data_IF_065679038446
#
_entry.id   IF_065679038446
#
_cell.length_a   1.000
_cell.length_b   1.000
_cell.length_c   1.000
_cell.angle_alpha   90.00
_cell.angle_beta   90.00
_cell.angle_gamma   90.00
#
_symmetry.space_group_name_H-M   'P 1'
#
loop_
_entity.id
_entity.type
_entity.pdbx_description
1 polymer ?
#
# COMPACT_ATOMS: atom_id res chain seq x y z
N UNK A 1 12.64 20.18 13.35
CA UNK A 1 11.96 21.12 12.26
C UNK A 1 10.93 21.22 12.92
N UNK A 2 9.86 22.84 12.16
CA UNK A 2 8.74 22.96 12.63
C UNK A 2 7.92 22.19 12.03
N UNK A 3 7.22 21.72 12.43
CA UNK A 3 6.19 20.66 11.31
C UNK A 3 5.05 21.61 10.62
N UNK A 4 4.90 21.45 9.11
CA UNK A 4 3.92 22.68 8.38
C UNK A 4 2.33 22.11 8.82
N UNK A 5 2.11 23.48 8.82
CA UNK A 5 0.49 23.36 9.55
C UNK A 5 -0.09 23.44 8.10
N UNK A 6 -1.34 22.96 7.72
CA UNK A 6 -2.71 22.65 6.62
C UNK A 6 -3.73 23.46 7.10
N UNK A 7 -4.52 23.98 6.22
CA UNK A 7 -5.46 24.51 5.99
C UNK A 7 -6.59 24.00 5.27
N UNK A 8 -7.52 24.12 6.10
CA UNK A 8 -8.94 23.83 5.51
C UNK A 8 -9.80 25.18 5.63
N UNK A 9 -11.02 25.53 5.56
CA UNK A 9 -12.31 26.77 5.63
C UNK A 9 -11.94 26.99 6.99
N UNK A 10 -11.29 27.59 7.80
CA UNK A 10 -11.72 27.83 9.38
C UNK A 10 -11.00 26.84 9.99
N UNK A 11 -9.97 25.88 9.61
CA UNK A 11 -9.87 24.73 10.18
C UNK A 11 -7.92 24.77 10.06
N UNK A 12 -7.51 24.37 10.84
CA UNK A 12 -6.07 24.22 10.81
C UNK A 12 -5.59 22.79 11.10
N UNK A 13 -4.70 21.97 9.90
CA UNK A 13 -4.47 20.59 10.76
C UNK A 13 -3.46 20.27 10.50
N UNK A 14 -2.66 19.31 11.16
CA UNK A 14 -1.45 18.31 10.87
C UNK A 14 -1.38 16.93 11.26
N UNK A 15 -2.22 16.27 10.62
CA UNK A 15 -2.38 14.85 10.16
C UNK A 15 -1.69 14.35 9.23
N UNK A 16 -0.36 13.84 9.78
CA UNK A 16 0.75 13.42 9.27
C UNK A 16 1.14 11.65 9.90
N UNK A 17 1.06 10.65 8.00
CA UNK A 17 1.29 9.43 9.10
C UNK A 17 2.54 9.12 7.99
N UNK A 18 3.17 7.99 8.93
CA UNK A 18 4.10 7.21 8.05
C UNK A 18 3.20 5.91 7.68
N UNK A 19 3.37 5.27 6.46
CA UNK A 19 2.61 4.02 6.57
C UNK A 19 3.53 3.27 5.48
N UNK A 20 3.61 2.49 5.66
CA UNK A 20 4.49 1.05 5.00
C UNK A 20 3.29 0.01 4.40
N UNK A 21 3.45 -0.42 3.01
CA UNK A 21 3.26 -1.44 2.55
C UNK A 21 3.82 -2.45 1.78
N UNK A 22 3.08 -3.34 1.32
CA UNK A 22 3.83 -3.98 0.48
C UNK A 22 3.25 -4.87 -0.83
N UNK A 23 4.16 -4.85 -1.91
CA UNK A 23 3.64 -6.07 -2.72
C UNK A 23 2.93 -7.63 -2.09
N UNK A 24 1.99 -8.05 -2.75
CA UNK A 24 1.54 -9.55 -1.98
C UNK A 24 2.48 -10.52 -2.01
N UNK A 25 2.83 -11.04 -1.30
CA UNK A 25 3.54 -11.84 -0.75
C UNK A 25 4.87 -11.70 -0.38
N UNK A 26 5.09 -9.79 -0.72
CA UNK A 26 6.23 -9.73 -0.25
C UNK A 26 7.28 -9.93 -1.01
N UNK A 27 6.38 -10.18 -2.96
CA UNK A 27 7.53 -9.65 -4.10
C UNK A 27 8.49 -8.99 -4.14
N UNK A 28 9.82 -9.37 -4.48
CA UNK A 28 10.39 -8.09 -5.22
C UNK A 28 10.60 -7.34 -6.14
N UNK A 29 9.58 -6.91 -6.74
CA UNK A 29 9.18 -6.39 -8.39
C UNK A 29 8.92 -4.72 -8.47
N UNK A 30 9.57 -4.02 -7.05
CA UNK A 30 10.01 -2.83 -7.34
C UNK A 30 11.23 -2.25 -7.72
N UNK A 31 11.25 -2.21 -9.03
CA UNK A 31 12.58 -1.94 -9.68
C UNK A 31 12.46 -1.20 -11.12
N UNK A 32 13.16 -0.17 -11.64
CA UNK A 32 13.68 0.33 -12.80
C UNK A 32 12.29 1.04 -13.07
N UNK A 33 11.44 0.60 -14.63
CA UNK A 33 10.10 1.15 -14.90
C UNK A 33 9.02 0.89 -13.97
N UNK A 34 9.00 -0.30 -13.64
CA UNK A 34 7.84 -0.57 -12.42
C UNK A 34 7.74 0.31 -11.17
N UNK A 35 9.46 0.57 -10.84
CA UNK A 35 9.34 1.52 -9.52
C UNK A 35 9.45 2.95 -10.10
N UNK A 36 9.63 3.51 -11.07
CA UNK A 36 9.01 5.05 -11.76
C UNK A 36 7.73 5.07 -12.12
N UNK A 37 7.08 3.97 -12.61
CA UNK A 37 5.57 3.99 -12.67
C UNK A 37 4.81 4.07 -11.65
N UNK A 38 5.41 3.04 -10.59
CA UNK A 38 4.62 3.00 -9.39
C UNK A 38 4.81 4.30 -8.44
N UNK A 39 6.12 5.22 -8.51
CA UNK A 39 6.09 6.39 -7.89
C UNK A 39 5.05 7.41 -8.47
N UNK A 40 4.88 7.32 -9.90
CA UNK A 40 4.07 7.98 -10.94
C UNK A 40 2.57 7.82 -10.51
N UNK A 41 2.33 7.13 -10.13
CA UNK A 41 0.71 6.49 -9.90
C UNK A 41 0.32 7.13 -8.88
N UNK A 42 1.16 6.73 -7.88
CA UNK A 42 0.81 7.06 -6.11
C UNK A 42 0.85 8.58 -6.61
N UNK A 43 1.90 9.52 -6.69
CA UNK A 43 1.64 11.02 -6.57
C UNK A 43 0.45 11.97 -7.58
N UNK A 44 0.23 10.99 -8.53
CA UNK A 44 -1.23 11.08 -8.88
C UNK A 44 -2.23 11.28 -8.41
N UNK A 45 -2.39 10.03 -7.85
CA UNK A 45 -3.66 9.36 -6.76
C UNK A 45 -4.02 10.20 -5.69
N UNK A 46 -2.72 10.60 -5.04
CA UNK A 46 -2.37 11.67 -3.62
C UNK A 46 -2.87 12.94 -4.24
N UNK A 47 -2.53 13.47 -5.25
CA UNK A 47 -2.65 15.16 -5.89
C UNK A 47 -3.94 15.04 -6.38
N UNK A 48 -4.93 14.09 -6.81
CA UNK A 48 -6.44 14.13 -6.62
C UNK A 48 -6.92 14.40 -5.77
N UNK A 49 -6.37 13.54 -4.50
CA UNK A 49 -7.52 13.77 -3.37
C UNK A 49 -7.00 14.60 -2.22
N UNK A 50 -5.86 15.70 -2.40
CA UNK A 50 -5.40 16.28 -1.48
C UNK A 50 -4.27 15.85 -1.18
N UNK A 51 -3.97 14.70 -1.19
CA UNK A 51 -2.67 14.39 -0.21
C UNK A 51 -2.20 14.78 -0.20
N UNK A 52 -0.66 15.32 0.70
CA UNK A 52 0.44 15.98 -0.28
C UNK A 52 1.56 14.28 0.64
N UNK A 53 2.16 14.14 -0.53
CA UNK A 53 3.68 13.04 -0.15
C UNK A 53 4.67 13.76 0.54
N UNK A 54 4.85 13.73 1.60
CA UNK A 54 6.18 14.61 1.96
C UNK A 54 7.34 13.86 1.87
N UNK A 55 7.59 12.36 1.72
CA UNK A 55 8.35 11.66 1.80
C UNK A 55 8.20 10.66 1.26
N UNK A 56 8.60 9.83 0.36
CA UNK A 56 8.69 8.43 0.07
C UNK A 56 9.38 7.73 -0.72
N UNK A 57 9.88 5.75 -0.40
CA UNK A 57 10.84 5.71 -0.54
C UNK A 57 10.11 4.25 -0.74
N UNK A 58 10.62 3.99 -2.39
CA UNK A 58 10.32 2.69 -2.94
C UNK A 58 11.31 1.88 -2.90
N UNK A 59 11.20 0.38 -2.02
CA UNK A 59 11.87 -0.53 -1.62
C UNK A 59 11.21 -1.33 -3.06
N UNK A 60 12.32 -2.66 -3.11
CA UNK A 60 12.01 -3.72 -4.33
C UNK A 60 11.01 -4.49 -3.63
N UNK A 61 10.91 -4.37 -1.95
CA UNK A 61 9.84 -5.19 -1.45
C UNK A 61 8.26 -4.60 -0.38
N UNK A 62 8.65 -3.20 -0.65
CA UNK A 62 8.22 -2.19 0.38
C UNK A 62 7.48 -1.04 -0.02
N UNK A 63 6.83 -0.22 0.02
CA UNK A 63 7.11 1.39 0.15
C UNK A 63 6.52 1.70 1.85
N UNK A 64 7.44 2.67 1.68
CA UNK A 64 7.24 3.60 2.74
C UNK A 64 7.02 5.29 2.75
N UNK A 65 5.69 5.95 2.88
CA UNK A 65 5.37 6.91 2.48
C UNK A 65 5.25 7.73 3.81
N UNK A 66 5.59 9.13 3.83
CA UNK A 66 4.86 9.95 4.81
C UNK A 66 3.97 10.84 4.12
N UNK A 67 2.72 10.77 4.41
CA UNK A 67 1.55 11.29 4.10
C UNK A 67 0.72 12.70 5.02
N UNK A 68 0.55 13.39 4.08
CA UNK A 68 -0.32 14.42 4.85
C UNK A 68 -1.68 14.07 4.19
N UNK A 69 -2.28 13.83 5.27
CA UNK A 69 -4.28 13.37 4.56
C UNK A 69 -5.25 14.17 5.49
N UNK A 70 -5.89 15.05 5.12
CA UNK A 70 -6.73 15.94 5.08
C UNK A 70 -7.98 15.44 5.86
N UNK A 71 -8.18 15.87 7.37
CA UNK A 71 -8.82 15.24 8.30
C UNK A 71 -10.49 15.10 7.48
N UNK A 72 -11.12 15.41 7.01
CA UNK A 72 -12.20 14.49 6.09
C UNK A 72 -12.27 13.14 5.86
N UNK A 73 -10.79 12.55 5.52
CA UNK A 73 -10.62 11.40 5.24
C UNK A 73 -10.04 10.51 5.97
N UNK A 74 -9.92 9.08 6.62
CA UNK A 74 -10.02 8.17 7.74
C UNK A 74 -8.39 7.72 6.50
N UNK A 75 -7.64 7.16 7.52
CA UNK A 75 -6.37 6.19 7.01
C UNK A 75 -6.60 5.06 6.18
N UNK A 76 -7.52 4.85 6.54
CA UNK A 76 -7.91 3.07 5.89
C UNK A 76 -9.04 3.42 4.37
N UNK A 77 -9.45 4.14 4.32
CA UNK A 77 -10.06 5.04 2.96
C UNK A 77 -9.23 5.35 2.14
N UNK A 78 -8.10 5.75 2.58
CA UNK A 78 -7.14 6.85 1.64
C UNK A 78 -6.07 4.91 0.92
N UNK A 79 -6.05 4.30 2.26
CA UNK A 79 -5.27 3.28 1.56
C UNK A 79 -5.99 1.95 0.76
N UNK A 80 -7.30 2.15 1.25
CA UNK A 80 -8.29 1.36 0.29
C UNK A 80 -8.53 2.04 -1.05
N UNK A 81 -8.44 3.22 -1.42
CA UNK A 81 -8.19 3.96 -2.80
C UNK A 81 -6.94 3.77 -3.32
N UNK A 82 -5.78 3.58 -2.55
CA UNK A 82 -4.79 3.92 -3.31
C UNK A 82 -4.30 2.68 -3.38
N UNK A 83 -4.34 1.57 -2.93
CA UNK A 83 -3.93 0.10 -3.09
C UNK A 83 -4.90 -0.32 -4.25
N UNK A 84 -5.86 -0.34 -4.30
CA UNK A 84 -7.16 -0.18 -5.37
C UNK A 84 -6.96 -0.18 -6.30
N UNK A 85 -6.79 1.75 -6.59
CA UNK A 85 -6.78 2.29 -7.98
C UNK A 85 -5.27 1.63 -8.49
N UNK A 86 -4.11 1.71 -7.70
CA UNK A 86 -2.91 1.66 -8.06
C UNK A 86 -2.42 0.27 -8.80
N UNK A 87 -3.16 -0.81 -8.10
CA UNK A 87 -3.35 -2.19 -8.21
C UNK A 87 -3.52 -1.98 -9.81
N UNK A 88 -4.86 -1.36 -10.26
CA UNK A 88 -5.67 -1.77 -11.80
C UNK A 88 -4.20 -0.77 -12.49
N UNK A 89 -4.18 0.62 -12.16
CA UNK A 89 -2.99 1.59 -12.99
C UNK A 89 -1.64 0.63 -13.70
N UNK A 90 -1.17 -0.59 -11.95
CA UNK A 90 0.28 -1.14 -12.87
C UNK A 90 -0.41 -2.20 -13.25
N UNK A 91 -1.37 -2.99 -13.30
CA UNK A 91 -1.32 -3.96 -14.07
C UNK A 91 -1.47 -3.27 -15.40
N UNK A 92 -2.69 -2.30 -15.55
CA UNK A 92 -2.73 -1.92 -17.05
C UNK A 92 -1.26 -1.79 -17.45
N UNK A 93 -0.56 -1.21 -17.13
CA UNK A 93 0.94 -1.11 -17.72
C UNK A 93 1.97 -2.05 -17.56
N UNK A 94 1.76 -3.17 -16.68
CA UNK A 94 2.50 -4.08 -16.75
C UNK A 94 1.67 -5.41 -16.85
N UNK A 95 0.96 -5.84 -18.27
CA UNK A 95 -0.13 -7.30 -18.13
C UNK A 95 0.48 -7.96 -17.31
N UNK A 96 1.70 -8.86 -17.36
CA UNK A 96 2.34 -9.76 -17.30
C UNK A 96 2.86 -10.13 -16.02
N UNK A 97 2.28 -8.92 -15.20
CA UNK A 97 2.41 -9.05 -13.92
C UNK A 97 0.99 -9.51 -12.99
N UNK A 98 -0.25 -9.31 -13.79
CA UNK A 98 -1.23 -10.31 -13.33
C UNK A 98 -1.28 -11.57 -13.40
N UNK A 99 -0.42 -11.95 -14.05
CA UNK A 99 -0.27 -13.67 -13.96
C UNK A 99 0.35 -14.13 -12.62
N UNK A 100 1.33 -13.02 -11.92
CA UNK A 100 2.05 -13.31 -10.74
C UNK A 100 1.06 -12.88 -9.24
N UNK A 101 0.24 -11.75 -9.91
CA UNK A 101 -0.41 -11.58 -8.65
C UNK A 101 -1.51 -12.42 -8.13
N UNK A 102 -2.25 -12.92 -9.17
CA UNK A 102 -3.74 -13.63 -9.22
C UNK A 102 -4.38 -12.26 -8.82
N UNK A 103 -5.87 -12.94 -8.74
CA UNK A 103 -7.24 -11.74 -8.14
C UNK A 103 -7.32 -10.60 -8.52
N UNK A 104 -5.86 -9.96 -9.11
CA UNK A 104 -6.09 -8.31 -9.52
C UNK A 104 -5.55 -7.50 -8.44
N UNK A 105 -5.14 -7.90 -7.50
CA UNK A 105 -4.63 -7.44 -6.62
C UNK A 105 -3.07 -7.24 -6.03
N UNK A 106 -2.46 -6.05 -6.69
CA UNK A 106 -0.69 -5.93 -6.32
C UNK A 106 -0.13 -5.85 -5.22
N UNK A 107 -0.84 -5.07 -4.16
CA UNK A 107 -0.87 -5.31 -2.68
C UNK A 107 -1.47 -5.82 -1.63
N UNK A 108 -0.32 -6.78 -0.73
CA UNK A 108 -1.04 -7.48 0.18
C UNK A 108 -1.93 -6.84 1.14
N UNK A 109 -2.94 -7.52 1.91
CA UNK A 109 -3.93 -7.22 2.68
C UNK A 109 -2.81 -6.22 4.30
N UNK A 110 -3.79 -5.10 3.88
CA UNK A 110 -3.13 -4.71 5.60
C UNK A 110 -2.17 -3.43 5.11
N UNK A 111 -1.53 -2.39 6.33
CA UNK A 111 -0.55 -1.95 5.91
C UNK A 111 0.04 -1.68 7.88
N UNK A 112 1.11 -1.02 7.84
CA UNK A 112 1.77 -0.45 8.94
C UNK A 112 1.54 0.80 8.93
N UNK A 113 0.86 1.83 10.13
CA UNK A 113 0.81 3.09 9.85
C UNK A 113 1.48 3.63 11.54
N UNK A 114 1.80 4.81 11.33
CA UNK A 114 2.53 5.59 13.09
C UNK A 114 1.97 6.91 12.54
N UNK A 115 2.02 7.79 13.64
CA UNK A 115 2.05 9.02 13.60
C UNK A 115 3.62 9.45 13.66
N UNK A 116 4.40 8.57 14.37
CA UNK A 116 5.37 8.66 14.62
C UNK A 116 6.42 7.73 13.60
N UNK A 117 7.62 7.95 13.89
CA UNK A 117 8.53 7.40 12.54
C UNK A 117 8.69 5.78 12.86
N UNK A 118 8.62 5.06 12.05
CA UNK A 118 8.72 3.61 12.49
C UNK A 118 10.67 3.42 12.24
N UNK A 119 10.99 2.51 13.35
CA UNK A 119 13.04 1.83 13.17
C UNK A 119 12.86 0.76 12.14
N UNK A 120 13.82 0.64 11.86
CA UNK A 120 14.21 -0.65 10.85
C UNK A 120 13.44 -1.86 11.37
N UNK A 121 13.67 -2.11 12.63
CA UNK A 121 13.43 -3.51 13.07
C UNK A 121 11.94 -3.76 13.24
N UNK A 122 11.77 -3.04 13.93
CA UNK A 122 9.48 -2.85 13.27
C UNK A 122 9.42 -2.73 11.82
N UNK A 123 9.71 -2.04 10.93
CA UNK A 123 9.62 -2.40 9.22
C UNK A 123 9.54 -3.94 8.67
N UNK A 124 10.94 -4.77 9.44
CA UNK A 124 11.22 -5.85 9.11
C UNK A 124 10.48 -6.77 9.22
N UNK A 125 9.92 -6.52 10.69
CA UNK A 125 9.29 -7.17 11.25
C UNK A 125 7.77 -7.45 10.78
N UNK A 126 7.26 -6.29 10.49
CA UNK A 126 6.14 -6.49 9.59
C UNK A 126 6.30 -6.85 8.24
N UNK A 127 7.19 -6.32 7.32
CA UNK A 127 7.37 -7.32 6.18
C UNK A 127 7.57 -8.55 6.41
N UNK A 128 8.13 -9.44 7.06
CA UNK A 128 7.70 -10.94 7.51
C UNK A 128 6.69 -11.22 7.96
N UNK A 129 5.72 -10.69 8.69
CA UNK A 129 4.74 -11.04 8.89
C UNK A 129 3.43 -11.22 8.03
N UNK A 130 3.52 -9.52 7.24
CA UNK A 130 2.92 -9.85 5.77
C UNK A 130 3.05 -11.12 5.14
N UNK A 131 4.16 -11.03 4.48
CA UNK A 131 4.55 -12.74 3.87
C UNK A 131 3.86 -13.80 4.56
N UNK A 132 4.01 -14.08 5.55
CA UNK A 132 3.00 -15.44 6.29
C UNK A 132 1.37 -15.23 6.42
N UNK A 133 0.84 -13.95 6.39
CA UNK A 133 -0.27 -13.47 6.73
C UNK A 133 -0.93 -13.77 4.83
N UNK A 134 -0.45 -13.76 3.52
CA UNK A 134 -0.48 -13.66 2.53
C UNK A 134 -0.98 -15.05 1.95
N UNK A 135 0.19 -15.61 2.48
CA UNK A 135 0.71 -17.42 2.45
C UNK A 135 -0.76 -17.99 2.95
N UNK A 136 -1.47 -17.36 4.06
CA UNK A 136 -2.39 -18.28 4.52
C UNK A 136 -3.62 -17.91 4.01
N UNK A 137 -3.77 -16.63 3.91
CA UNK A 137 -4.80 -16.07 3.01
C UNK A 137 -5.07 -17.04 1.42
N UNK A 138 -4.09 -17.26 0.79
CA UNK A 138 -3.97 -17.88 -0.36
C UNK A 138 -4.63 -19.46 -0.48
N UNK A 139 -4.14 -19.52 0.65
CA UNK A 139 -4.57 -21.41 0.69
C UNK A 139 -5.83 -21.02 1.08
N UNK A 140 -6.51 -20.26 2.39
CA UNK A 140 -7.71 -20.07 2.53
C UNK A 140 -8.68 -19.66 0.86
N UNK A 141 -7.69 -19.14 0.38
CA UNK A 141 -9.09 -19.09 -0.77
C UNK A 141 -8.93 -19.89 -2.04
N UNK A 142 -8.35 -20.45 -1.84
CA UNK A 142 -8.13 -21.78 -2.49
C UNK A 142 -9.47 -23.18 -2.22
N UNK A 143 -8.84 -23.29 -0.57
CA UNK A 143 -10.03 -23.74 0.49
C UNK A 143 -11.44 -23.74 -0.09
N UNK A 144 -11.74 -22.40 -0.16
CA UNK A 144 -12.90 -21.76 -1.00
C UNK A 144 -13.47 -21.94 -1.92
N UNK A 145 -12.85 -22.35 -2.91
CA UNK A 145 -13.20 -22.85 -4.61
C UNK A 145 -13.12 -24.14 -4.44
N UNK A 146 -12.75 -24.66 -3.49
CA UNK A 146 -13.15 -26.44 -3.35
C UNK A 146 -14.21 -26.94 -3.50
N UNK A 147 -14.72 -27.79 -3.92
CA UNK A 147 -15.87 -28.47 -4.07
C UNK A 147 -16.24 -28.58 -2.30
N UNK A 148 -17.59 -27.52 -1.95
CA UNK A 148 -17.88 -27.95 -0.43
C UNK A 148 -18.41 -29.60 -0.21
N UNK A 149 -19.01 -30.01 -1.46
CA UNK A 149 -19.56 -31.81 -1.26
C UNK A 149 -18.64 -32.42 -1.57
N UNK A 150 -17.40 -32.30 -2.34
CA UNK A 150 -16.34 -33.21 -1.75
C UNK A 150 -15.51 -33.32 -0.62
N UNK A 151 -15.75 -34.23 0.26
CA UNK A 151 -15.45 -34.38 1.03
C UNK A 151 -14.28 -36.16 1.06
N UNK A 152 -13.06 -35.43 0.68
CA UNK A 152 -12.13 -36.48 0.70
C UNK A 152 -11.40 -36.70 1.92
#
# INVERSE_FOLDING_TARGET
>A
MAQKAYSLSHTKWMCKYHIVFTPKYRRKVIYNQIRSDIGEILRKLCEYKGIEIIEGHLMPDHVHVLLAIPPKYSVASVMGYLKGKSSLMIFDRHANLKYKFGNGKFWAEGHCVSTVGLNEATIAKYIREQESHDIALDKLSVKEHEDPFKRG
#
